data_IF_594367095838
#
_entry.id   IF_594367095838
#
_cell.length_a   1.000
_cell.length_b   1.000
_cell.length_c   1.000
_cell.angle_alpha   90.00
_cell.angle_beta   90.00
_cell.angle_gamma   90.00
#
_symmetry.space_group_name_H-M   'P 1'
#
loop_
_entity.id
_entity.type
_entity.pdbx_description
1 polymer ?
#
# COMPACT_ATOMS: atom_id res chain seq x y z
N UNK A 1 -6.88 -3.64 32.59
CA UNK A 1 -7.18 -3.03 31.45
C UNK A 1 -6.37 -1.66 32.16
N UNK A 2 -5.78 -0.73 31.18
CA UNK A 2 -4.61 0.34 31.59
C UNK A 2 -5.53 1.67 30.72
N UNK A 3 -5.88 1.73 29.79
CA UNK A 3 -6.88 2.75 29.46
C UNK A 3 -8.30 2.46 29.43
N UNK A 4 -8.82 4.09 29.94
CA UNK A 4 -10.42 3.96 29.55
C UNK A 4 -11.25 3.16 28.04
N UNK A 5 -9.95 3.68 27.64
CA UNK A 5 -10.40 3.63 25.58
C UNK A 5 -10.78 1.69 25.18
N UNK A 6 -9.89 0.82 26.05
CA UNK A 6 -10.23 -0.33 26.15
C UNK A 6 -11.40 -0.95 26.57
N UNK A 7 -12.74 -0.45 27.71
CA UNK A 7 -13.36 -0.72 28.03
C UNK A 7 -14.74 -0.99 26.64
N UNK A 8 -14.28 0.14 25.84
CA UNK A 8 -15.54 -0.02 24.25
C UNK A 8 -15.15 -1.28 23.52
N UNK A 9 -16.36 -1.30 23.78
CA UNK A 9 -17.02 -2.09 22.34
C UNK A 9 -16.94 -1.96 20.97
N UNK A 10 -16.92 -2.60 19.83
CA UNK A 10 -16.42 -2.24 18.10
C UNK A 10 -17.77 -1.48 18.17
N UNK A 11 -18.71 -1.16 18.35
CA UNK A 11 -20.50 -0.25 18.81
C UNK A 11 -19.99 0.98 19.43
N UNK A 12 -18.94 1.27 20.01
CA UNK A 12 -17.99 2.56 20.98
C UNK A 12 -19.56 2.40 21.79
N UNK A 13 -20.16 1.54 22.49
CA UNK A 13 -20.65 1.41 23.91
C UNK A 13 -19.54 0.60 24.64
N UNK A 14 -20.17 0.46 26.19
CA UNK A 14 -19.16 0.20 27.53
C UNK A 14 -20.26 -1.18 28.02
N UNK A 15 -20.69 -1.98 27.46
CA UNK A 15 -21.57 -3.20 28.73
C UNK A 15 -21.02 -2.85 30.16
N UNK A 16 -22.15 -3.61 30.65
CA UNK A 16 -21.83 -3.35 32.43
C UNK A 16 -21.18 -4.74 32.94
N UNK A 17 -21.10 -5.94 32.24
CA UNK A 17 -20.26 -6.79 32.26
C UNK A 17 -18.77 -7.04 32.08
N UNK A 18 -18.29 -5.63 31.73
CA UNK A 18 -17.00 -5.56 31.34
C UNK A 18 -16.66 -4.79 32.44
N UNK A 19 -17.06 -3.71 32.67
CA UNK A 19 -16.76 -2.81 33.80
C UNK A 19 -16.77 -4.13 35.16
N UNK A 20 -17.84 -5.00 35.29
CA UNK A 20 -17.98 -5.66 36.27
C UNK A 20 -16.36 -6.93 36.66
N UNK A 21 -15.99 -7.12 35.08
CA UNK A 21 -15.12 -8.01 35.28
C UNK A 21 -13.57 -7.17 35.43
N UNK A 22 -13.83 -5.69 35.46
CA UNK A 22 -12.67 -4.98 35.44
C UNK A 22 -12.27 -4.56 36.80
N UNK A 23 -13.65 -3.80 37.45
CA UNK A 23 -13.71 -3.34 38.97
C UNK A 23 -13.97 -4.61 39.78
N UNK A 24 -14.86 -5.58 39.82
CA UNK A 24 -15.05 -6.29 40.64
C UNK A 24 -16.36 -6.48 40.90
N UNK A 25 -17.61 -7.08 40.88
CA UNK A 25 -18.63 -7.19 41.25
C UNK A 25 -19.37 -6.47 42.53
N UNK A 26 -18.37 -6.56 43.21
CA UNK A 26 -19.11 -5.47 44.84
C UNK A 26 -19.31 -4.12 44.43
N UNK A 27 -19.24 -3.29 43.72
CA UNK A 27 -19.28 -2.01 43.24
C UNK A 27 -19.77 -1.19 42.18
N UNK A 28 -21.57 -1.62 42.30
CA UNK A 28 -22.62 -1.82 41.76
C UNK A 28 -23.06 -0.04 41.36
N UNK A 29 -22.46 0.42 42.17
CA UNK A 29 -22.58 2.08 41.96
C UNK A 29 -21.61 2.66 41.49
N UNK A 30 -20.61 2.62 41.26
CA UNK A 30 -19.50 2.83 40.69
C UNK A 30 -19.66 2.31 39.13
N UNK A 31 -19.88 1.40 39.02
CA UNK A 31 -19.77 0.24 37.92
C UNK A 31 -21.18 1.30 37.09
N UNK A 32 -22.47 1.48 37.79
CA UNK A 32 -23.23 2.35 36.84
C UNK A 32 -22.86 3.66 36.78
N UNK A 33 -22.37 4.37 37.45
CA UNK A 33 -22.14 5.50 37.26
C UNK A 33 -20.58 5.65 36.21
N UNK A 34 -19.84 5.04 36.71
CA UNK A 34 -19.03 4.65 35.15
C UNK A 34 -19.69 4.59 33.64
N UNK A 35 -20.83 3.06 33.60
CA UNK A 35 -21.60 2.74 32.70
C UNK A 35 -21.91 3.88 31.96
N UNK A 36 -22.95 4.49 32.93
CA UNK A 36 -23.20 6.03 32.14
C UNK A 36 -22.81 6.79 31.58
N UNK A 37 -21.36 7.27 32.52
CA UNK A 37 -20.54 8.60 32.08
C UNK A 37 -19.80 7.68 30.89
N UNK A 38 -18.92 6.72 30.45
CA UNK A 38 -18.74 6.76 29.21
C UNK A 38 -19.64 5.96 28.36
N UNK A 39 -21.33 6.07 28.41
CA UNK A 39 -22.22 5.63 27.48
C UNK A 39 -23.10 6.79 27.12
N UNK A 40 -22.28 8.57 27.49
CA UNK A 40 -22.77 9.36 27.00
C UNK A 40 -22.40 9.80 26.10
N UNK A 41 -23.00 10.50 25.16
CA UNK A 41 -22.61 10.78 23.79
C UNK A 41 -21.49 11.19 23.52
N UNK A 42 -21.33 13.03 24.34
CA UNK A 42 -20.32 13.37 24.70
C UNK A 42 -19.12 12.37 24.54
N UNK A 43 -19.13 11.50 25.07
CA UNK A 43 -17.80 10.54 25.65
C UNK A 43 -17.91 9.73 24.34
N UNK A 44 -18.91 9.01 24.09
CA UNK A 44 -18.99 7.96 22.64
C UNK A 44 -18.28 8.82 21.47
N UNK A 45 -18.41 10.00 21.15
CA UNK A 45 -17.63 10.66 19.89
C UNK A 45 -16.63 11.45 20.35
N UNK A 46 -16.23 10.97 21.39
CA UNK A 46 -14.38 11.77 21.32
C UNK A 46 -13.74 10.94 21.28
N UNK A 47 -14.06 9.37 21.14
CA UNK A 47 -13.46 7.87 21.05
C UNK A 47 -13.90 7.31 19.41
N UNK A 48 -14.73 7.71 19.17
CA UNK A 48 -14.86 7.94 17.59
C UNK A 48 -13.97 8.79 16.55
N UNK A 49 -13.16 8.18 15.58
CA UNK A 49 -12.81 8.96 14.99
C UNK A 49 -13.79 9.22 13.58
N UNK A 50 -13.29 10.68 13.78
CA UNK A 50 -13.61 11.58 12.93
C UNK A 50 -14.22 10.57 11.22
N UNK A 51 -15.26 10.23 10.80
CA UNK A 51 -15.86 9.27 9.74
C UNK A 51 -14.44 9.98 8.39
N UNK A 52 -14.00 9.30 7.62
CA UNK A 52 -13.43 9.88 6.70
C UNK A 52 -14.39 10.00 5.45
N UNK A 53 -13.59 11.33 4.94
CA UNK A 53 -15.01 11.29 3.38
C UNK A 53 -15.63 10.35 2.59
N UNK A 54 -14.64 8.97 2.86
CA UNK A 54 -15.42 8.07 2.21
C UNK A 54 -16.01 7.51 2.86
N UNK A 55 -16.37 7.33 4.25
CA UNK A 55 -17.37 6.44 5.53
C UNK A 55 -18.23 7.21 5.39
N UNK A 56 -18.23 9.20 5.37
CA UNK A 56 -19.24 9.89 5.20
C UNK A 56 -20.58 9.63 4.29
N UNK A 57 -19.82 9.20 3.39
CA UNK A 57 -20.78 9.17 1.92
C UNK A 57 -21.18 7.86 1.96
N UNK A 58 -20.68 6.69 2.15
CA UNK A 58 -21.21 5.49 2.23
C UNK A 58 -22.19 5.31 3.54
N UNK A 59 -22.43 6.41 4.42
CA UNK A 59 -23.26 6.65 5.80
C UNK A 59 -24.87 7.39 4.74
N UNK A 60 -24.21 8.52 4.17
CA UNK A 60 -25.19 9.67 3.47
C UNK A 60 -25.53 8.37 2.18
N UNK A 61 -26.73 7.86 2.45
CA UNK A 61 -27.99 7.30 1.73
C UNK A 61 -28.78 8.38 0.64
N UNK A 62 -28.29 8.46 -0.59
CA UNK A 62 -28.74 9.38 -1.54
C UNK A 62 -30.00 8.92 -2.06
N UNK A 63 -31.25 9.81 -2.26
CA UNK A 63 -32.16 9.20 -2.88
C UNK A 63 -32.01 8.70 -4.42
N UNK A 64 -31.91 7.29 -4.33
CA UNK A 64 -31.56 6.06 -5.00
C UNK A 64 -30.29 5.64 -5.58
N UNK A 65 -30.10 4.54 -6.07
CA UNK A 65 -28.91 3.82 -6.21
C UNK A 65 -27.97 4.22 -7.24
N UNK A 66 -28.67 4.97 -8.69
CA UNK A 66 -27.71 5.39 -9.59
C UNK A 66 -26.74 7.02 -8.89
N UNK A 67 -27.80 7.88 -7.91
CA UNK A 67 -27.25 9.11 -7.50
C UNK A 67 -26.06 8.84 -6.07
N UNK A 68 -26.18 7.65 -6.08
CA UNK A 68 -24.82 7.19 -4.95
C UNK A 68 -24.12 6.95 -5.77
N UNK A 69 -23.98 6.12 -6.68
CA UNK A 69 -22.69 5.65 -7.77
C UNK A 69 -22.18 6.99 -7.99
N UNK A 70 -23.43 7.71 -8.49
CA UNK A 70 -22.75 9.07 -9.55
C UNK A 70 -21.73 9.94 -8.21
N UNK A 71 -22.30 10.40 -6.83
CA UNK A 71 -21.83 11.25 -6.19
C UNK A 71 -20.13 10.10 -5.53
N UNK A 72 -19.91 8.67 -5.71
CA UNK A 72 -19.30 8.07 -5.32
C UNK A 72 -17.83 8.57 -6.40
N UNK A 73 -18.49 8.43 -7.46
CA UNK A 73 -17.60 8.65 -8.93
C UNK A 73 -16.69 9.87 -8.49
N UNK A 74 -17.67 11.30 -8.78
CA UNK A 74 -17.39 12.14 -8.38
C UNK A 74 -15.98 12.35 -7.43
N UNK A 75 -16.34 11.88 -6.39
CA UNK A 75 -15.91 11.87 -5.19
C UNK A 75 -14.20 10.92 -5.54
N UNK A 76 -14.36 10.38 -5.92
CA UNK A 76 -13.04 9.20 -6.59
C UNK A 76 -11.89 10.00 -7.17
N UNK A 77 -13.09 10.71 -8.24
CA UNK A 77 -12.25 11.55 -9.30
C UNK A 77 -11.71 12.70 -9.03
N UNK A 78 -12.27 13.29 -7.66
CA UNK A 78 -11.57 14.33 -7.04
C UNK A 78 -10.51 13.68 -5.90
N UNK A 79 -10.44 12.97 -5.19
CA UNK A 79 -9.56 12.06 -4.34
C UNK A 79 -8.24 11.50 -5.53
N UNK A 80 -8.47 11.12 -6.36
CA UNK A 80 -7.75 10.60 -7.51
C UNK A 80 -6.77 11.68 -7.78
N UNK A 81 -6.62 12.86 -7.42
CA UNK A 81 -5.56 13.77 -7.81
C UNK A 81 -4.92 14.02 -6.14
N UNK A 82 -4.95 14.00 -5.26
CA UNK A 82 -4.58 13.87 -3.76
C UNK A 82 -3.69 12.50 -3.82
N UNK A 83 -4.26 11.77 -4.28
CA UNK A 83 -3.57 10.33 -3.99
C UNK A 83 -2.34 10.14 -5.38
N UNK A 84 -2.74 10.48 -6.51
CA UNK A 84 -1.88 10.78 -7.39
C UNK A 84 -0.43 12.14 -6.99
N UNK A 85 -1.01 13.41 -6.32
CA UNK A 85 0.26 13.91 -5.49
C UNK A 85 1.01 13.43 -4.77
N UNK A 86 0.31 12.54 -3.81
CA UNK A 86 0.83 12.10 -2.82
C UNK A 86 1.99 10.78 -2.88
N UNK A 87 1.33 10.27 -4.39
CA UNK A 87 1.75 8.91 -4.59
C UNK A 87 3.37 9.86 -5.73
N UNK A 88 3.45 10.70 -6.34
CA UNK A 88 4.19 11.30 -6.66
C UNK A 88 5.41 11.72 -5.60
N UNK A 89 4.94 12.84 -4.89
CA UNK A 89 5.87 13.00 -3.56
C UNK A 89 6.55 11.64 -2.94
N UNK A 90 5.86 10.54 -2.89
CA UNK A 90 6.67 9.02 -2.54
C UNK A 90 7.64 8.88 -3.50
N UNK A 91 7.36 9.07 -5.21
CA UNK A 91 8.42 8.41 -6.33
C UNK A 91 9.19 9.65 -6.02
N UNK A 92 9.50 10.46 -5.87
CA UNK A 92 9.94 11.76 -5.61
C UNK A 92 11.48 11.44 -4.72
N UNK A 93 10.66 11.36 -2.93
CA UNK A 93 11.72 10.92 -2.20
C UNK A 93 12.19 9.45 -1.95
N UNK A 94 12.12 8.26 -3.14
CA UNK A 94 12.75 7.18 -3.07
C UNK A 94 13.34 6.81 -4.56
N UNK A 95 13.10 8.19 -5.18
CA UNK A 95 13.56 7.73 -6.22
C UNK A 95 14.14 8.94 -7.19
N UNK A 96 13.98 10.13 -6.81
CA UNK A 96 13.99 11.31 -7.13
C UNK A 96 13.88 11.15 -8.25
N UNK A 97 12.45 11.03 -8.66
CA UNK A 97 11.83 11.49 -10.16
C UNK A 97 10.94 12.45 -10.30
N UNK A 98 10.84 13.36 -11.29
CA UNK A 98 9.98 14.56 -11.17
C UNK A 98 8.94 14.36 -11.80
N UNK A 99 8.15 15.18 -11.94
CA UNK A 99 6.80 15.00 -12.50
C UNK A 99 6.52 14.87 -14.10
N UNK A 100 7.48 15.18 -14.79
CA UNK A 100 7.97 15.20 -16.00
C UNK A 100 8.27 13.79 -16.55
N UNK A 101 9.38 13.19 -15.77
CA UNK A 101 9.80 11.74 -15.81
C UNK A 101 8.15 10.72 -14.95
N UNK A 102 7.86 11.01 -14.25
CA UNK A 102 6.31 10.02 -14.05
C UNK A 102 5.63 9.99 -15.07
N UNK A 103 5.34 11.36 -15.88
CA UNK A 103 4.21 11.20 -16.51
C UNK A 103 4.53 10.01 -18.08
N UNK A 104 6.41 10.49 -18.20
CA UNK A 104 6.93 9.27 -19.19
C UNK A 104 6.75 7.91 -18.79
N UNK A 105 7.18 7.60 -17.30
CA UNK A 105 6.78 5.73 -17.07
C UNK A 105 5.24 5.70 -17.58
N UNK A 106 4.20 6.47 -16.82
CA UNK A 106 2.69 6.18 -17.22
C UNK A 106 2.78 5.98 -18.76
N UNK A 107 3.14 7.20 -19.58
CA UNK A 107 2.69 6.68 -21.22
C UNK A 107 3.57 5.78 -21.20
N UNK A 108 4.66 5.45 -21.10
CA UNK A 108 5.59 3.87 -21.27
C UNK A 108 4.66 2.53 -21.08
N UNK A 109 4.28 2.93 -20.05
CA UNK A 109 3.00 1.82 -19.32
C UNK A 109 1.92 1.69 -20.34
N UNK A 110 1.50 2.74 -21.01
CA UNK A 110 0.30 2.97 -21.89
C UNK A 110 0.77 2.07 -23.50
N UNK A 111 1.59 2.21 -23.69
CA UNK A 111 2.32 1.39 -24.82
C UNK A 111 2.75 0.79 -24.95
N UNK A 112 2.80 -0.07 -23.85
CA UNK A 112 2.64 -1.61 -23.66
C UNK A 112 1.97 -2.74 -24.27
N UNK A 113 2.15 -3.15 -25.02
CA UNK A 113 1.25 -4.06 -25.50
C UNK A 113 0.32 -5.46 -24.97
N UNK A 114 1.81 -6.12 -24.28
CA UNK A 114 1.53 -7.34 -23.37
C UNK A 114 0.37 -6.35 -21.71
N UNK A 115 -0.33 -6.96 -22.23
CA UNK A 115 -1.61 -7.07 -21.04
C UNK A 115 -1.21 -7.17 -19.78
N UNK A 116 -0.38 -7.80 -19.04
CA UNK A 116 -0.07 -8.80 -17.87
C UNK A 116 1.35 -7.66 -17.91
N UNK A 117 2.46 -7.24 -18.37
CA UNK A 117 3.42 -6.29 -17.92
C UNK A 117 2.76 -4.73 -17.65
N UNK A 118 1.60 -4.45 -18.57
CA UNK A 118 1.52 -3.57 -18.16
C UNK A 118 0.63 -3.41 -17.05
N UNK A 119 -0.28 -4.61 -16.57
CA UNK A 119 -0.85 -4.89 -15.35
C UNK A 119 0.09 -4.31 -14.08
N UNK A 120 1.04 -5.01 -14.21
CA UNK A 120 2.14 -5.01 -13.10
C UNK A 120 2.81 -4.18 -13.21
N UNK A 121 3.22 -3.61 -14.12
CA UNK A 121 3.60 -1.91 -14.18
C UNK A 121 3.18 -1.13 -13.20
N UNK A 122 1.54 -1.08 -13.54
CA UNK A 122 0.80 -0.31 -13.16
C UNK A 122 0.32 -0.47 -11.64
N UNK A 123 0.61 -2.00 -11.27
CA UNK A 123 0.46 -1.88 -9.78
C UNK A 123 2.06 -1.83 -9.03
N UNK A 124 3.04 -2.05 -9.32
CA UNK A 124 4.19 -1.30 -9.47
C UNK A 124 4.17 0.05 -9.04
N UNK A 125 3.79 1.27 -10.10
CA UNK A 125 3.61 2.18 -10.13
C UNK A 125 2.68 2.90 -9.10
N UNK A 126 1.45 2.37 -8.97
CA UNK A 126 0.45 2.91 -8.03
C UNK A 126 0.69 2.08 -6.21
N UNK A 127 1.65 1.86 -6.14
CA UNK A 127 1.87 0.87 -5.14
C UNK A 127 1.06 0.13 -4.75
N UNK A 128 0.31 -0.63 -5.63
CA UNK A 128 -0.68 -1.71 -5.36
C UNK A 128 -0.46 -2.79 -5.08
N UNK A 129 0.73 -3.29 -5.54
CA UNK A 129 1.74 -4.62 -5.36
C UNK A 129 1.43 -4.57 -4.14
N UNK A 130 1.05 -6.04 -3.53
CA UNK A 130 0.84 -6.20 -1.97
C UNK A 130 2.03 -6.88 -1.54
N UNK A 131 2.55 -6.27 -0.46
CA UNK A 131 3.83 -6.64 0.11
C UNK A 131 3.67 -7.50 1.48
N UNK A 132 4.54 -8.40 1.72
CA UNK A 132 4.38 -9.49 3.09
C UNK A 132 4.03 -8.04 4.50
N UNK A 133 4.42 -6.92 4.70
CA UNK A 133 4.00 -6.10 5.47
C UNK A 133 2.62 -5.40 5.55
N UNK A 134 1.75 -5.48 3.78
CA UNK A 134 0.28 -4.92 3.68
C UNK A 134 -0.40 -6.17 4.01
N UNK A 135 0.29 -7.04 3.29
CA UNK A 135 -0.88 -8.32 3.82
C UNK A 135 -0.62 -8.66 5.45
N UNK A 136 0.44 -8.46 6.00
CA UNK A 136 0.51 -9.01 7.22
C UNK A 136 -1.14 -8.27 8.14
N UNK A 137 -1.24 -6.43 7.35
CA UNK A 137 -1.99 -5.77 8.11
C UNK A 137 -3.34 -6.36 8.10
N UNK A 138 -3.99 -6.61 6.79
CA UNK A 138 -5.26 -7.57 6.77
C UNK A 138 -5.37 -8.91 6.95
N UNK A 139 -4.15 -9.89 7.24
CA UNK A 139 -4.50 -11.06 7.41
C UNK A 139 -3.49 -11.64 8.43
N UNK A 140 -4.32 -12.04 9.64
CA UNK A 140 -3.40 -12.25 10.74
C UNK A 140 -2.70 -13.28 10.81
N UNK A 141 -2.67 -14.11 10.24
CA UNK A 141 -1.58 -15.19 9.75
C UNK A 141 -0.61 -15.33 8.92
N UNK A 142 -0.48 -14.24 8.06
CA UNK A 142 0.66 -13.59 7.33
C UNK A 142 1.63 -13.00 7.99
N UNK A 143 2.69 -13.11 7.92
CA UNK A 143 4.04 -12.94 8.45
C UNK A 143 4.77 -11.72 7.37
N UNK A 144 4.94 -10.07 8.13
CA UNK A 144 5.31 -9.31 7.39
C UNK A 144 6.56 -9.45 7.19
N UNK A 145 7.32 -10.79 6.99
CA UNK A 145 8.55 -10.61 6.16
C UNK A 145 8.96 -11.20 4.73
N UNK A 146 10.09 -10.54 4.08
CA UNK A 146 10.38 -10.24 3.02
C UNK A 146 10.14 -12.07 2.44
N UNK A 147 9.50 -12.55 1.31
CA UNK A 147 8.62 -13.81 0.52
C UNK A 147 10.49 -13.77 0.15
N UNK A 148 11.35 -13.30 -0.40
CA UNK A 148 12.86 -13.64 -0.71
C UNK A 148 13.33 -14.71 0.31
N UNK A 149 13.19 -14.61 1.32
CA UNK A 149 13.99 -15.71 2.00
C UNK A 149 15.27 -14.42 3.19
N UNK A 150 15.47 -13.23 2.85
CA UNK A 150 16.03 -12.92 3.38
C UNK A 150 15.72 -12.67 5.46
N UNK A 151 14.59 -12.90 5.82
CA UNK A 151 14.03 -12.65 6.61
C UNK A 151 13.26 -10.99 7.33
N UNK A 152 13.68 -10.37 6.31
CA UNK A 152 13.82 -8.73 7.11
C UNK A 152 12.28 -8.12 6.38
N UNK A 153 12.09 -7.17 7.01
CA UNK A 153 10.66 -6.42 6.82
C UNK A 153 10.13 -6.44 5.01
N UNK A 154 9.84 -7.09 5.29
CA UNK A 154 8.77 -7.05 3.69
C UNK A 154 8.02 -5.85 2.94
N UNK A 155 9.08 -4.77 3.38
CA UNK A 155 8.39 -3.66 2.66
C UNK A 155 8.44 -3.24 1.19
N UNK A 156 7.72 -2.50 0.21
CA UNK A 156 8.04 -2.08 -1.35
C UNK A 156 9.37 -1.75 -1.87
N UNK A 157 9.72 -0.88 -1.19
CA UNK A 157 11.56 -0.74 -2.16
C UNK A 157 12.30 -2.44 -1.31
N UNK A 158 12.33 -2.55 -0.49
CA UNK A 158 12.71 -3.71 0.30
C UNK A 158 12.66 -4.77 -0.69
N UNK A 159 11.09 -5.54 -1.23
CA UNK A 159 10.64 -6.22 -2.01
C UNK A 159 11.42 -6.25 -3.49
N UNK A 160 11.95 -5.09 -4.03
CA UNK A 160 12.25 -4.56 -5.61
C UNK A 160 13.41 -4.14 -5.79
N UNK A 161 13.59 -3.90 -4.40
CA UNK A 161 15.20 -3.60 -4.70
C UNK A 161 16.12 -3.25 -3.61
N UNK A 162 15.88 -3.36 -2.42
CA UNK A 162 17.28 -3.10 -1.19
C UNK A 162 17.56 -4.81 -0.81
N UNK A 163 16.53 -5.51 -1.28
CA UNK A 163 16.83 -6.85 -0.57
C UNK A 163 17.81 -7.62 -0.87
N UNK A 164 18.66 -8.06 0.04
CA UNK A 164 19.97 -8.58 -0.72
C UNK A 164 20.24 -9.80 -1.77
N UNK A 165 18.81 -10.40 -1.65
CA UNK A 165 18.55 -11.55 -2.91
C UNK A 165 17.87 -11.10 -3.59
N UNK A 166 17.05 -9.46 -3.87
CA UNK A 166 16.99 -9.80 -5.11
C UNK A 166 17.86 -8.58 -5.46
N UNK A 167 18.84 -7.77 -4.90
CA UNK A 167 20.18 -7.18 -5.30
C UNK A 167 21.53 -8.48 -6.16
N UNK A 168 21.49 -9.60 -5.52
CA UNK A 168 21.72 -10.56 -5.84
C UNK A 168 21.80 -11.05 -7.57
N UNK A 169 20.04 -10.88 -8.09
CA UNK A 169 19.54 -11.28 -8.70
C UNK A 169 19.71 -10.26 -9.93
N UNK A 170 19.89 -9.25 -9.53
CA UNK A 170 19.87 -7.63 -10.57
C UNK A 170 21.25 -7.92 -11.10
N UNK A 171 22.19 -8.30 -10.46
CA UNK A 171 23.45 -8.41 -10.37
C UNK A 171 23.98 -9.65 -11.44
N UNK A 172 22.74 -10.59 -11.35
CA UNK A 172 23.15 -11.84 -12.36
C UNK A 172 22.50 -11.45 -13.69
N UNK A 173 21.49 -10.44 -13.89
CA UNK A 173 20.62 -10.02 -15.04
C UNK A 173 21.83 -8.80 -15.86
N UNK A 174 22.21 -8.53 -15.09
CA UNK A 174 23.27 -6.87 -15.45
C UNK A 174 24.51 -8.23 -16.01
N UNK A 175 24.88 -9.17 -15.96
CA UNK A 175 26.10 -10.06 -16.27
C UNK A 175 25.89 -10.47 -17.30
N UNK A 176 24.61 -11.15 -17.63
CA UNK A 176 23.94 -11.85 -18.62
C UNK A 176 23.99 -10.85 -19.49
N UNK A 177 23.25 -9.60 -19.64
CA UNK A 177 22.64 -8.69 -20.56
C UNK A 177 24.28 -7.43 -21.18
N UNK A 178 25.07 -7.83 -19.72
CA UNK A 178 26.72 -7.51 -20.68
C UNK A 178 27.47 -8.85 -21.49
N UNK A 179 27.51 -9.64 -21.15
CA UNK A 179 27.34 -11.23 -21.95
C UNK A 179 27.06 -10.76 -23.65
N UNK A 180 25.32 -10.72 -23.49
CA UNK A 180 25.28 -10.76 -25.13
C UNK A 180 25.41 -9.67 -25.88
N UNK A 181 25.49 -8.23 -25.38
CA UNK A 181 25.13 -6.65 -25.86
C UNK A 181 27.32 -6.37 -25.81
N UNK A 182 27.58 -7.44 -24.97
CA UNK A 182 29.51 -6.45 -25.00
C UNK A 182 29.41 -5.02 -24.09
N UNK A 183 28.31 -4.88 -23.40
CA UNK A 183 28.55 -3.35 -23.08
C UNK A 183 28.58 -3.57 -21.32
N UNK A 184 29.38 -2.37 -20.87
CA UNK A 184 29.46 -2.26 -19.42
C UNK A 184 28.07 -1.21 -18.78
N UNK A 185 27.31 -1.94 -18.50
CA UNK A 185 25.88 -1.23 -18.08
C UNK A 185 25.80 -1.69 -16.75
N UNK A 186 25.26 -0.75 -15.82
CA UNK A 186 24.72 -0.87 -14.28
C UNK A 186 23.30 -0.37 -14.37
N UNK A 187 22.49 -1.45 -13.26
CA UNK A 187 21.15 -1.48 -13.54
C UNK A 187 20.81 -0.54 -12.02
N UNK A 188 20.34 0.62 -12.32
CA UNK A 188 20.13 1.56 -10.97
C UNK A 188 18.64 1.24 -10.16
N UNK A 189 18.71 1.56 -9.11
CA UNK A 189 16.93 1.30 -8.49
C UNK A 189 16.08 1.95 -9.29
N UNK A 190 16.22 3.07 -10.02
CA UNK A 190 15.37 3.87 -10.80
C UNK A 190 14.97 2.68 -12.55
N UNK A 191 15.96 2.44 -13.11
CA UNK A 191 15.45 1.52 -14.07
C UNK A 191 14.49 0.35 -13.63
N UNK A 192 15.42 -1.00 -12.37
CA UNK A 192 14.70 -1.71 -11.80
C UNK A 192 12.90 -1.60 -11.70
N UNK A 193 12.90 -0.64 -11.24
CA UNK A 193 11.83 -0.66 -9.98
C UNK A 193 10.56 -0.12 -11.11
N UNK A 194 11.00 1.66 -11.95
CA UNK A 194 10.27 1.68 -12.82
C UNK A 194 10.33 1.79 -14.19
N UNK A 195 11.52 1.27 -14.58
CA UNK A 195 12.11 1.34 -16.08
C UNK A 195 12.03 2.55 -16.81
N UNK A 196 12.77 3.56 -15.85
CA UNK A 196 13.31 5.11 -16.76
C UNK A 196 14.03 4.97 -17.82
N UNK A 197 13.24 4.81 -18.70
CA UNK A 197 13.55 4.93 -20.02
C UNK A 197 14.31 6.18 -20.58
N UNK A 198 14.88 7.14 -20.15
CA UNK A 198 15.55 7.69 -20.41
C UNK A 198 16.98 7.66 -19.68
N UNK A 199 17.05 6.53 -18.79
CA UNK A 199 18.72 6.49 -18.41
C UNK A 199 19.12 4.93 -19.04
N UNK A 200 18.22 3.94 -20.12
CA UNK A 200 18.51 3.01 -20.39
C UNK A 200 19.80 3.31 -21.17
N UNK A 201 19.58 4.05 -22.31
CA UNK A 201 20.48 4.73 -23.39
C UNK A 201 20.31 3.81 -24.72
N UNK A 202 21.42 3.42 -25.03
CA UNK A 202 21.76 2.64 -26.32
C UNK A 202 21.17 1.00 -25.64
N UNK A 203 20.52 0.06 -27.09
CA UNK A 203 19.73 -1.02 -26.44
C UNK A 203 18.58 -1.08 -26.09
N UNK A 204 17.92 0.44 -25.42
CA UNK A 204 17.09 0.93 -24.68
C UNK A 204 15.72 -0.41 -25.00
N UNK A 205 15.65 -1.13 -26.09
CA UNK A 205 14.55 -1.52 -26.05
C UNK A 205 14.85 -3.05 -25.52
N UNK A 206 16.08 -3.48 -25.90
CA UNK A 206 16.32 -5.01 -25.26
C UNK A 206 16.28 -4.99 -23.55
N UNK A 207 17.52 -3.92 -23.34
CA UNK A 207 16.87 -3.44 -21.45
C UNK A 207 15.97 -3.36 -21.25
N UNK A 208 15.00 -2.64 -21.65
CA UNK A 208 13.40 -2.63 -21.18
C UNK A 208 12.57 -4.02 -21.01
N UNK A 209 12.80 -4.51 -22.19
CA UNK A 209 12.72 -5.81 -22.26
C UNK A 209 13.02 -7.01 -20.94
N UNK A 210 14.33 -6.74 -20.99
CA UNK A 210 15.06 -7.78 -20.15
C UNK A 210 14.60 -7.13 -18.39
N UNK A 211 14.69 -6.23 -17.97
CA UNK A 211 14.25 -5.27 -16.88
C UNK A 211 12.94 -5.82 -16.81
N UNK A 212 11.91 -5.56 -17.63
CA UNK A 212 10.07 -6.50 -17.31
C UNK A 212 10.60 -7.53 -17.28
N UNK A 213 10.86 -8.14 -17.74
CA UNK A 213 10.89 -9.68 -17.51
C UNK A 213 11.29 -10.33 -15.95
N UNK A 214 12.25 -9.44 -15.89
CA UNK A 214 12.96 -9.42 -14.28
C UNK A 214 11.97 -9.21 -13.09
N UNK A 215 11.57 -7.87 -13.53
CA UNK A 215 10.54 -7.49 -12.59
C UNK A 215 9.42 -8.48 -12.33
N UNK A 216 8.49 -9.73 -13.58
CA UNK A 216 8.19 -10.00 -12.99
C UNK A 216 8.46 -11.63 -12.81
N UNK A 217 9.56 -11.81 -12.47
CA UNK A 217 10.00 -12.74 -11.36
C UNK A 217 9.89 -12.09 -10.32
N UNK A 218 10.23 -11.49 -10.26
CA UNK A 218 10.12 -10.61 -8.43
C UNK A 218 8.90 -10.83 -8.06
N UNK A 219 8.33 -9.81 -8.48
CA UNK A 219 6.62 -9.68 -8.64
C UNK A 219 5.90 -10.99 -8.33
N UNK A 220 6.14 -12.30 -8.88
CA UNK A 220 5.43 -13.13 -8.95
C UNK A 220 6.02 -15.16 -8.03
N UNK A 221 7.42 -14.43 -7.61
CA UNK A 221 7.85 -15.55 -6.46
C UNK A 221 7.40 -15.78 -5.50
N UNK A 222 6.81 -14.46 -4.97
CA UNK A 222 6.15 -14.01 -3.87
C UNK A 222 4.36 -14.69 -3.25
N UNK A 223 3.68 -15.42 -4.43
CA UNK A 223 2.51 -15.28 -4.64
C UNK A 223 1.92 -16.83 -4.56
N UNK A 224 3.28 -17.39 -3.86
CA UNK A 224 2.80 -18.96 -3.85
C UNK A 224 2.38 -19.36 -2.29
#
# INVERSE_FOLDING_TARGET
ITRIEQLYEKDARVSRNRIEWWLGQQRWLQINAICKYLNERVNKEALLREDAVLEKILREKSEGANAQASNIYRMLTQADGCVIQGLTRCWENELQIDIKEMKNVVENIRKNKNTRVREMRRKILHKWYHTPVHLAHFQKNVKGTCWHGCQDRGVFMHMLWECVVVQKFWKEVQEEIKKMLNISWTITKEMAVLVKRSILGEFSEIKEAAIESSQAVIVLEGCN
#
